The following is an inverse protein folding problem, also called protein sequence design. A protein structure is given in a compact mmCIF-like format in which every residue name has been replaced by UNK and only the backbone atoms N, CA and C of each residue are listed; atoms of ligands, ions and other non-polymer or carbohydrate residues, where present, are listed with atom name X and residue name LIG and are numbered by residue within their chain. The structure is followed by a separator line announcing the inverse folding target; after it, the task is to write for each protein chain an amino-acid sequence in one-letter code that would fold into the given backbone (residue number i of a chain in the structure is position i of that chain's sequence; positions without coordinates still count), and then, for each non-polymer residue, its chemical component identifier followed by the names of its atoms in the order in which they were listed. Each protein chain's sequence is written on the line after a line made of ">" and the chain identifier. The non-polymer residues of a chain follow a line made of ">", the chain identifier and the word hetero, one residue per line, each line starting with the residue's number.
data_IF_586732515364
#
_entry.id   IF_586732515364
#
_cell.length_a   1.000
_cell.length_b   1.000
_cell.length_c   1.000
_cell.angle_alpha   90.00
_cell.angle_beta   90.00
_cell.angle_gamma   90.00
#
_symmetry.space_group_name_H-M   'P 1'
#
loop_
_entity.id
_entity.type
_entity.pdbx_description
1 polymer ?
#
# COMPACT_ATOMS: atom_id res chain seq x y z
N UNK A 1 9.31 -1.36 -16.12
CA UNK A 1 8.19 -1.81 -15.46
C UNK A 1 8.69 -2.73 -14.16
N UNK A 2 9.57 -3.50 -14.18
CA UNK A 2 9.80 -4.93 -13.26
C UNK A 2 10.93 -4.33 -12.50
N UNK A 3 11.95 -3.85 -12.99
CA UNK A 3 13.22 -3.45 -12.11
C UNK A 3 12.05 -2.14 -11.66
N UNK A 4 11.56 -1.36 -11.42
CA UNK A 4 10.98 -0.08 -11.19
C UNK A 4 10.47 -0.92 -9.62
N UNK A 5 9.43 -2.16 -9.88
CA UNK A 5 8.78 -3.01 -8.59
C UNK A 5 9.90 -3.27 -8.16
N UNK A 6 11.24 -4.12 -8.38
CA UNK A 6 11.71 -4.40 -7.37
C UNK A 6 12.34 -3.58 -6.81
N UNK A 7 12.88 -2.58 -7.13
CA UNK A 7 13.07 -1.38 -6.05
C UNK A 7 12.41 -0.69 -5.49
N UNK A 8 11.04 -0.60 -5.35
CA UNK A 8 10.15 -0.10 -4.77
C UNK A 8 10.06 -1.36 -3.30
N UNK A 9 9.76 -2.29 -3.97
CA UNK A 9 9.03 -3.78 -3.11
C UNK A 9 10.67 -3.92 -1.92
N UNK A 10 11.96 -3.43 -2.35
CA UNK A 10 13.27 -3.54 -1.42
C UNK A 10 13.05 -1.65 -0.89
N UNK A 11 12.47 -1.22 -1.03
CA UNK A 11 12.31 0.08 -0.38
C UNK A 11 11.61 0.04 0.65
N UNK A 12 10.48 -0.99 0.81
CA UNK A 12 9.54 -0.97 1.38
C UNK A 12 9.91 -2.49 2.36
N UNK A 13 10.81 -3.22 1.94
CA UNK A 13 11.51 -4.12 3.27
C UNK A 13 12.19 -3.10 4.06
N UNK A 14 13.19 -2.50 3.35
CA UNK A 14 14.00 -1.85 4.54
C UNK A 14 13.83 -0.78 5.13
N UNK A 15 12.16 -0.38 4.92
CA UNK A 15 11.53 0.31 5.64
C UNK A 15 10.72 -0.17 6.49
N UNK A 16 10.12 -1.39 6.44
CA UNK A 16 9.88 -2.68 7.56
C UNK A 16 10.73 -3.36 8.22
N UNK A 17 12.41 -2.87 7.93
CA UNK A 17 13.40 -3.62 8.72
C UNK A 17 13.62 -2.27 9.84
N UNK A 18 13.52 -1.31 9.45
CA UNK A 18 13.89 -0.32 10.30
C UNK A 18 12.81 0.04 11.29
N UNK A 19 11.95 0.16 11.06
CA UNK A 19 11.00 0.07 12.45
C UNK A 19 10.76 -1.07 12.76
N UNK A 20 10.82 -1.79 12.69
CA UNK A 20 10.98 -3.59 13.21
C UNK A 20 9.28 -3.91 13.26
N UNK A 21 8.83 -4.20 11.68
CA UNK A 21 7.57 -3.99 11.71
C UNK A 21 7.68 -4.51 10.16
N UNK A 22 6.54 -5.65 10.00
CA UNK A 22 6.41 -6.87 8.74
C UNK A 22 6.05 -6.23 7.78
N UNK A 23 6.32 -6.70 6.58
CA UNK A 23 6.07 -6.02 4.98
C UNK A 23 3.94 -5.50 4.89
N UNK A 24 3.96 -6.71 5.56
CA UNK A 24 2.08 -6.84 5.93
C UNK A 24 1.61 -5.49 6.97
N UNK A 25 1.99 -4.90 7.94
CA UNK A 25 2.12 -3.85 8.71
C UNK A 25 2.44 -2.47 7.93
N UNK A 26 2.90 -2.47 7.13
CA UNK A 26 3.33 -1.56 6.47
C UNK A 26 2.23 -0.99 5.03
N UNK A 27 1.93 -2.31 4.93
CA UNK A 27 0.73 -2.43 3.65
C UNK A 27 -0.64 -1.69 4.62
N UNK A 28 -0.68 -2.49 5.58
CA UNK A 28 -1.59 -1.62 6.41
C UNK A 28 -1.80 -0.62 6.94
N UNK A 29 -0.92 -0.23 7.16
CA UNK A 29 -0.73 1.33 7.62
C UNK A 29 -0.44 2.22 6.06
N UNK A 30 -0.22 1.89 5.07
CA UNK A 30 -0.04 2.19 3.86
C UNK A 30 -1.64 2.69 3.43
N UNK A 31 -2.30 1.83 3.48
CA UNK A 31 -3.68 2.19 3.03
C UNK A 31 -4.67 2.84 3.63
N UNK A 32 -4.38 2.69 5.32
CA UNK A 32 -5.13 4.11 6.32
C UNK A 32 -4.80 5.07 6.07
N UNK A 33 -3.21 5.61 5.59
CA UNK A 33 -3.29 6.83 5.57
C UNK A 33 -3.61 7.06 4.24
N UNK A 34 -3.52 6.62 2.78
CA UNK A 34 -3.96 7.04 1.66
C UNK A 34 -5.76 7.18 1.44
N UNK A 35 -6.20 6.51 2.32
CA UNK A 35 -8.05 5.88 1.83
C UNK A 35 -8.56 6.37 3.54
N UNK A 36 -7.81 6.67 4.02
CA UNK A 36 -8.34 7.20 5.97
C UNK A 36 -8.89 5.95 6.14
N UNK A 37 -9.61 5.91 7.68
CA UNK A 37 -10.37 5.42 8.50
C UNK A 37 -11.31 3.89 7.73
N UNK A 38 -11.15 2.97 8.16
CA UNK A 38 -11.57 1.67 7.19
C UNK A 38 -12.05 0.99 8.16
N UNK A 39 -12.87 0.40 7.82
CA UNK A 39 -13.85 -1.48 8.88
C UNK A 39 -12.65 -1.80 8.78
N UNK A 40 -12.84 -3.43 9.63
CA UNK A 40 -11.49 -4.33 9.04
C UNK A 40 -11.59 -5.32 8.23
N UNK A 41 -13.10 -5.35 7.57
CA UNK A 41 -13.29 -5.99 6.17
C UNK A 41 -13.62 -5.62 5.24
N UNK A 42 -13.08 -4.06 5.36
CA UNK A 42 -12.33 -3.19 4.01
C UNK A 42 -11.12 -2.94 4.00
N UNK A 43 -10.42 -2.92 4.65
CA UNK A 43 -8.95 -3.03 5.03
C UNK A 43 -8.58 -4.66 4.98
N UNK A 44 -8.98 -5.91 5.06
CA UNK A 44 -8.47 -6.68 5.02
C UNK A 44 -8.83 -7.16 3.30
N UNK A 45 -9.53 -6.57 2.72
CA UNK A 45 -10.04 -7.10 1.26
C UNK A 45 -8.49 -5.60 0.30
N UNK A 46 -8.76 -4.62 0.67
CA UNK A 46 -7.48 -3.89 0.11
C UNK A 46 -6.13 -4.35 0.51
N UNK A 47 -5.65 -5.22 1.46
CA UNK A 47 -4.40 -5.68 1.76
C UNK A 47 -3.95 -7.14 1.25
N UNK A 48 -5.29 -7.81 0.82
CA UNK A 48 -5.75 -8.83 0.61
C UNK A 48 -5.01 -9.80 1.61
N UNK A 49 -5.50 -9.94 2.94
CA UNK A 49 -5.24 -10.63 3.84
C UNK A 49 -6.83 -11.21 4.16
N UNK A 50 -6.79 -12.27 5.08
CA UNK A 50 -7.79 -13.47 5.27
C UNK A 50 -8.09 -12.51 6.75
N UNK A 51 -9.51 -12.72 7.00
CA UNK A 51 -9.73 -12.00 8.69
C UNK A 51 -8.40 -12.33 9.79
N UNK A 52 -8.42 -13.31 10.12
CA UNK A 52 -7.63 -13.86 10.96
C UNK A 52 -6.31 -13.25 11.11
N UNK A 53 -5.17 -13.39 9.49
CA UNK A 53 -4.66 -12.74 9.14
C UNK A 53 -4.52 -10.95 9.80
N UNK A 54 -5.58 -10.00 9.31
CA UNK A 54 -5.62 -9.04 9.47
C UNK A 54 -5.83 -8.59 10.95
N UNK A 55 -6.53 -9.67 11.90
CA UNK A 55 -6.60 -9.37 13.24
C UNK A 55 -5.18 -9.63 13.70
N UNK A 56 -4.48 -10.36 13.68
CA UNK A 56 -2.66 -10.39 14.29
C UNK A 56 -2.24 -8.79 13.95
N UNK A 57 -2.43 -8.49 13.03
CA UNK A 57 -1.45 -7.30 12.31
C UNK A 57 -1.97 -5.78 12.96
N UNK A 58 -3.63 -5.96 12.76
CA UNK A 58 -3.76 -5.27 13.77
C UNK A 58 -3.68 -4.71 15.44
N UNK A 59 -3.77 -6.23 15.58
CA UNK A 59 -3.18 -6.42 17.37
C UNK A 59 -1.77 -5.76 17.65
N UNK A 60 -0.99 -6.09 17.12
CA UNK A 60 0.50 -5.82 16.91
C UNK A 60 0.68 -4.43 16.84
N UNK A 61 0.14 -3.82 16.11
CA UNK A 61 -0.06 -2.22 15.33
C UNK A 61 -0.83 -1.31 16.50
N UNK A 62 -1.66 -2.05 17.08
CA UNK A 62 -2.11 -1.20 17.92
C UNK A 62 -1.73 -1.40 19.13
N UNK A 63 -0.74 -2.32 19.71
CA UNK A 63 -0.05 -2.57 20.61
C UNK A 63 1.20 -1.64 20.96
N UNK A 64 1.78 -1.43 19.72
CA UNK A 64 3.12 -0.26 19.23
C UNK A 64 2.66 0.92 18.98
N UNK A 65 1.11 1.43 19.23
CA UNK A 65 0.59 2.64 18.90
C UNK A 65 0.46 3.12 17.34
N UNK A 66 0.62 2.41 16.83
CA UNK A 66 0.44 2.84 14.62
C UNK A 66 -0.77 2.92 14.44
N UNK A 67 -1.65 1.99 14.76
CA UNK A 67 -3.43 2.58 14.59
C UNK A 67 -4.02 2.44 16.08
N UNK A 68 -5.05 3.02 16.02
CA UNK A 68 -6.28 3.09 16.90
C UNK A 68 -7.28 2.35 16.36
N UNK A 69 -8.43 1.78 17.27
CA UNK A 69 -9.99 1.53 16.72
C UNK A 69 -11.08 2.56 17.23
N UNK A 70 -11.72 2.85 16.60
CA UNK A 70 -13.15 3.86 17.08
C UNK A 70 -14.45 3.14 16.32
N UNK A 71 -15.30 4.08 16.74
CA UNK A 71 -16.57 3.73 16.71
C UNK A 71 -16.72 4.69 15.57
N UNK A 72 -17.49 3.83 14.15
CA UNK A 72 -17.91 4.46 13.01
C UNK A 72 -18.29 6.21 13.31
N UNK A 73 -18.24 7.13 12.75
CA UNK A 73 -18.44 8.40 13.17
C UNK A 73 -20.47 8.74 12.98
N UNK A 74 -20.66 7.66 11.58
CA UNK A 74 -22.09 7.40 11.34
C UNK A 74 -22.95 6.63 11.30
N UNK A 75 -21.97 5.12 12.07
CA UNK A 75 -23.12 3.98 12.54
C UNK A 75 -22.10 3.56 13.92
N UNK A 76 -22.43 3.74 15.34
CA UNK A 76 -21.56 3.26 16.31
C UNK A 76 -21.64 1.83 16.31
N UNK A 77 -22.71 1.07 15.76
CA UNK A 77 -22.55 -0.10 16.02
C UNK A 77 -21.27 -1.21 14.97
N UNK A 78 -20.45 -0.02 14.70
CA UNK A 78 -18.92 -0.38 13.36
C UNK A 78 -18.12 -0.04 14.11
N UNK A 79 -16.81 -0.41 13.18
CA UNK A 79 -16.00 0.16 14.33
C UNK A 79 -14.96 -0.17 13.06
N UNK A 80 -13.92 1.34 13.25
CA UNK A 80 -13.08 1.55 12.28
C UNK A 80 -11.80 1.63 12.90
N UNK A 81 -10.63 1.47 11.67
CA UNK A 81 -9.17 1.36 11.73
C UNK A 81 -8.61 2.69 11.42
N UNK A 82 -8.03 3.35 12.17
CA UNK A 82 -7.34 4.61 11.37
C UNK A 82 -5.81 4.64 11.91
N UNK A 83 -4.82 4.98 11.32
CA UNK A 83 -3.32 4.49 11.62
C UNK A 83 -3.98 6.75 12.59
N UNK A 84 -2.58 6.50 13.06
CA UNK A 84 -2.30 7.53 14.49
C UNK A 84 -0.85 8.35 13.88
N UNK A 85 -0.87 9.33 14.66
CA UNK A 85 0.32 10.15 13.81
C UNK A 85 1.71 9.72 14.66
N UNK A 86 1.79 8.53 14.94
CA UNK A 86 2.90 8.42 15.52
C UNK A 86 3.41 7.41 13.99
N UNK A 87 2.94 7.36 13.50
CA UNK A 87 3.22 6.54 11.85
C UNK A 87 4.15 8.27 10.97
N UNK A 88 3.80 9.29 11.70
CA UNK A 88 4.32 10.64 11.18
C UNK A 88 6.10 10.36 10.92
N UNK A 89 6.42 10.20 12.00
CA UNK A 89 8.25 9.90 12.04
C UNK A 89 9.05 8.60 10.99
N UNK A 90 8.02 7.77 10.59
CA UNK A 90 8.22 6.58 9.73
C UNK A 90 8.10 7.12 8.81
N UNK A 91 6.81 7.75 7.87
CA UNK A 91 7.11 8.46 6.58
C UNK A 91 8.47 9.25 6.28
N UNK A 92 8.22 10.13 7.82
CA UNK A 92 9.53 11.55 7.31
C UNK A 92 10.96 10.45 6.98
N UNK A 93 11.42 9.72 7.49
CA UNK A 93 12.30 8.93 7.98
C UNK A 93 13.05 8.38 6.64
N UNK A 94 11.72 7.44 6.49
CA UNK A 94 12.10 6.45 4.92
C UNK A 94 11.75 6.87 3.82
N UNK A 95 11.12 7.75 3.34
CA UNK A 95 10.22 8.61 2.14
C UNK A 95 10.61 10.08 2.09
N UNK A 96 10.88 10.76 2.79
CA UNK A 96 11.70 12.18 2.92
C UNK A 96 13.02 12.29 1.81
N UNK A 97 14.01 11.31 1.93
CA UNK A 97 14.82 11.22 1.43
C UNK A 97 14.73 11.10 -0.53
N UNK A 98 14.16 10.05 -0.37
CA UNK A 98 13.31 9.62 -1.62
C UNK A 98 12.56 11.03 -2.25
N UNK A 99 11.74 11.34 -1.53
CA UNK A 99 10.43 12.53 -1.94
C UNK A 99 11.35 13.70 -2.43
N UNK A 100 12.45 13.64 -2.33
CA UNK A 100 13.05 15.12 -2.42
C UNK A 100 14.13 14.66 -3.22
N UNK A 101 14.36 13.54 -4.04
CA UNK A 101 14.97 13.16 -5.12
C UNK A 101 14.16 13.19 -6.30
N UNK A 102 13.10 12.47 -5.82
CA UNK A 102 11.99 12.49 -6.89
C UNK A 102 11.44 13.98 -7.17
N UNK A 103 11.27 14.51 -6.55
CA UNK A 103 10.70 16.05 -6.64
C UNK A 103 12.02 16.86 -7.49
N UNK A 104 13.55 16.69 -6.85
CA UNK A 104 14.55 17.07 -7.90
C UNK A 104 13.89 16.66 -9.66
N UNK A 105 13.78 15.52 -9.64
CA UNK A 105 13.57 14.53 -11.01
C UNK A 105 12.48 15.41 -11.30
N UNK A 106 11.23 15.32 -11.11
CA UNK A 106 9.87 16.16 -11.34
C UNK A 106 10.10 17.50 -12.46
N UNK A 107 11.09 18.66 -11.03
CA UNK A 107 11.39 19.95 -11.33
C UNK A 107 11.73 20.24 -13.45
N UNK A 108 12.85 19.09 -13.44
CA UNK A 108 13.05 18.75 -15.17
C UNK A 108 11.89 18.71 -15.92
N UNK A 109 10.79 18.79 -15.90
CA UNK A 109 9.43 18.32 -16.83
C UNK A 109 8.62 18.75 -16.85
N UNK A 110 7.81 19.65 -17.57
CA UNK A 110 7.10 20.68 -17.81
C UNK A 110 5.13 19.76 -17.54
N UNK A 111 4.62 20.70 -17.32
CA UNK A 111 3.61 21.19 -16.28
C UNK A 111 2.32 19.22 -17.46
N UNK A 112 2.78 19.73 -18.81
CA UNK A 112 1.82 18.69 -19.56
C UNK A 112 2.78 17.38 -19.47
N UNK A 113 4.06 17.52 -19.67
CA UNK A 113 4.66 15.73 -19.29
C UNK A 113 4.22 15.42 -17.57
N UNK A 114 3.96 16.45 -16.85
CA UNK A 114 3.67 15.52 -15.26
C UNK A 114 2.32 14.87 -15.54
N UNK A 115 1.17 15.51 -16.29
CA UNK A 115 0.16 15.13 -16.53
C UNK A 115 0.25 13.73 -17.30
N UNK A 116 1.05 14.11 -18.23
CA UNK A 116 0.90 12.30 -18.97
C UNK A 116 1.57 11.16 -17.88
N UNK A 117 2.59 11.92 -17.39
CA UNK A 117 3.26 10.77 -16.58
C UNK A 117 2.15 10.65 -15.00
N UNK A 118 1.17 11.39 -15.26
CA UNK A 118 0.24 11.28 -13.67
C UNK A 118 -0.69 10.07 -14.52
N UNK A 119 -1.60 10.76 -15.33
CA UNK A 119 -2.66 9.74 -15.99
C UNK A 119 -1.90 8.52 -16.71
N UNK A 120 -1.05 8.12 -16.94
CA UNK A 120 0.03 6.60 -17.36
C UNK A 120 -0.33 5.57 -15.73
N UNK A 121 0.79 6.48 -14.50
CA UNK A 121 0.62 5.85 -13.18
C UNK A 121 -0.92 5.15 -12.85
N UNK A 122 -1.49 6.27 -13.03
CA UNK A 122 -2.94 6.07 -12.66
C UNK A 122 -3.45 5.00 -13.55
N UNK A 123 -2.86 5.05 -14.80
CA UNK A 123 -4.05 3.86 -15.19
C UNK A 123 -2.89 2.46 -15.18
N UNK A 124 -1.75 2.93 -14.92
CA UNK A 124 -0.92 1.36 -14.73
C UNK A 124 -1.19 0.64 -13.36
N UNK A 125 -1.77 1.47 -12.62
CA UNK A 125 -1.79 1.06 -10.91
C UNK A 125 -3.38 0.53 -11.31
N UNK A 126 -4.41 1.38 -11.53
CA UNK A 126 -5.79 0.58 -12.19
C UNK A 126 -5.90 -1.11 -12.92
N UNK A 127 -4.80 -0.92 -13.82
CA UNK A 127 -4.23 -2.23 -14.57
C UNK A 127 -4.23 -3.80 -13.58
N UNK A 128 -2.97 -3.15 -12.99
CA UNK A 128 -2.65 -4.09 -11.75
C UNK A 128 -3.30 -4.36 -10.87
N UNK A 129 -4.43 -3.55 -10.01
CA UNK A 129 -5.64 -3.37 -8.88
C UNK A 129 -6.37 -4.91 -10.02
N UNK A 130 -6.62 -4.47 -11.09
CA UNK A 130 -7.71 -5.27 -11.66
C UNK A 130 -7.76 -6.75 -11.98
N UNK A 131 -5.96 -7.00 -12.19
CA UNK A 131 -5.49 -8.11 -12.30
C UNK A 131 -5.43 -8.89 -11.05
N UNK A 132 -5.98 -9.78 -10.60
CA UNK A 132 -6.16 -10.39 -9.54
C UNK A 132 -4.63 -11.85 -10.03
N UNK A 133 -4.28 -12.26 -8.84
CA UNK A 133 -3.77 -13.42 -9.95
C UNK A 133 -4.33 -14.39 -10.41
N UNK A 134 -3.51 -14.45 -11.40
CA UNK A 134 -3.69 -15.73 -12.64
C UNK A 134 -4.17 -17.04 -12.23
N UNK A 135 -5.49 -16.83 -12.61
CA UNK A 135 -5.74 -18.61 -11.89
C UNK A 135 -5.08 -19.73 -12.54
N UNK A 136 -4.18 -20.73 -11.76
CA UNK A 136 -3.23 -21.27 -12.62
C UNK A 136 -3.57 -22.27 -13.55
N UNK A 137 -4.76 -22.34 -14.21
CA UNK A 137 -5.30 -22.78 -15.46
C UNK A 137 -5.17 -21.92 -16.78
N UNK A 138 -4.84 -20.84 -16.46
CA UNK A 138 -4.73 -19.78 -17.84
C UNK A 138 -3.25 -19.83 -18.31
N UNK A 139 -2.25 -20.19 -17.32
CA UNK A 139 -0.70 -20.40 -18.04
C UNK A 139 -0.45 -20.94 -18.85
N UNK A 140 -1.25 -22.66 -18.73
CA UNK A 140 -1.38 -23.57 -19.55
C UNK A 140 -2.17 -23.48 -21.15
N UNK A 141 -2.57 -22.78 -21.25
CA UNK A 141 -3.57 -22.29 -22.31
C UNK A 141 -2.36 -20.94 -23.26
N UNK A 142 -1.77 -19.85 -22.70
CA UNK A 142 -0.91 -19.49 -23.72
C UNK A 142 0.84 -20.44 -23.88
N UNK A 143 0.58 -21.66 -23.20
CA UNK A 143 2.04 -22.20 -24.04
C UNK A 143 1.60 -22.78 -25.17
N UNK A 144 0.20 -23.45 -25.16
CA UNK A 144 -0.41 -24.40 -26.37
C UNK A 144 -0.65 -23.09 -28.19
N UNK A 145 -0.62 -21.95 -28.02
CA UNK A 145 -0.36 -21.06 -28.81
C UNK A 145 0.31 -20.73 -29.53
N UNK A 146 1.54 -20.89 -29.13
CA UNK A 146 3.12 -20.78 -29.20
C UNK A 146 3.72 -22.35 -30.12
N UNK A 147 3.43 -23.16 -29.97
CA UNK A 147 3.52 -24.53 -30.63
C UNK A 147 2.94 -25.15 -31.93
#
# INVERSE_FOLDING_TARGET
>A
MRRLSIEIDGLDQRAADHFGISRTDLRVIDNLRSSGPMTPSQLARAVGLTRGGLSIALERLERIGYIRRSQHPRDRRRVVVEATDAVVPFETAVFAALGRRVNRLLAGYSNEELQTIKHFLEHAASLTAASGPAKAGDAASLVRERA
#
